data_IF_492222947676
#
_entry.id   IF_492222947676
#
_cell.length_a   1.000
_cell.length_b   1.000
_cell.length_c   1.000
_cell.angle_alpha   90.00
_cell.angle_beta   90.00
_cell.angle_gamma   90.00
#
_symmetry.space_group_name_H-M   'P 1'
#
loop_
_entity.id
_entity.type
_entity.pdbx_description
1 polymer ?
#
# COMPACT_ATOMS: atom_id res chain seq x y z
N UNK A 1 -3.63 -1.03 -29.01
CA UNK A 1 -2.77 -1.91 -27.81
C UNK A 1 -2.40 -1.40 -26.60
N UNK A 2 -2.45 -1.37 -25.91
CA UNK A 2 -2.15 -1.24 -24.18
C UNK A 2 -0.59 -1.33 -24.59
N UNK A 3 0.24 -0.01 -24.33
CA UNK A 3 1.60 -0.07 -24.03
C UNK A 3 1.83 -0.71 -23.26
N UNK A 4 2.95 -1.61 -22.50
CA UNK A 4 3.05 -1.94 -21.15
C UNK A 4 3.55 -0.73 -20.83
N UNK A 5 4.60 -0.24 -20.76
CA UNK A 5 4.82 0.88 -20.31
C UNK A 5 3.90 1.95 -19.07
N UNK A 6 2.17 2.04 -20.30
CA UNK A 6 1.37 2.88 -19.75
C UNK A 6 0.59 2.01 -18.50
N UNK A 7 0.70 0.89 -18.17
CA UNK A 7 0.33 -0.22 -17.26
C UNK A 7 1.12 0.36 -16.18
N UNK A 8 2.58 -0.14 -16.07
CA UNK A 8 3.62 0.17 -15.20
C UNK A 8 3.46 1.33 -14.99
N UNK A 9 3.21 2.29 -15.51
CA UNK A 9 3.56 4.05 -14.93
C UNK A 9 2.28 4.22 -14.03
N UNK A 10 0.85 3.29 -14.73
CA UNK A 10 -0.21 3.65 -13.64
C UNK A 10 0.14 3.62 -12.53
N UNK A 11 -0.43 4.22 -11.58
CA UNK A 11 -0.35 4.33 -10.17
C UNK A 11 -1.56 5.34 -9.78
N UNK A 12 -1.82 5.10 -8.64
CA UNK A 12 -3.12 5.90 -7.88
C UNK A 12 -2.40 7.47 -7.74
N UNK A 13 -3.44 8.75 -8.34
CA UNK A 13 -3.11 10.18 -8.12
C UNK A 13 -3.21 10.75 -7.52
N UNK A 14 -2.91 12.03 -6.82
CA UNK A 14 -2.86 12.90 -5.75
C UNK A 14 -4.38 12.55 -5.36
N UNK A 15 -5.50 13.02 -6.04
CA UNK A 15 -6.92 12.84 -5.99
C UNK A 15 -7.01 11.44 -5.06
N UNK A 16 -6.95 10.65 -5.32
CA UNK A 16 -7.30 8.89 -4.90
C UNK A 16 -6.22 9.14 -3.44
N UNK A 17 -5.20 9.29 -3.09
CA UNK A 17 -4.25 9.68 -2.46
C UNK A 17 -5.22 10.30 -0.95
N UNK A 18 -5.18 11.34 -1.53
CA UNK A 18 -5.81 12.32 -0.55
C UNK A 18 -7.35 11.56 -0.10
N UNK A 19 -8.08 11.09 -0.88
CA UNK A 19 -9.52 10.31 -0.43
C UNK A 19 -8.84 9.72 0.75
N UNK A 20 -7.82 8.63 0.37
CA UNK A 20 -7.06 7.67 1.37
C UNK A 20 -7.44 8.29 3.09
N UNK A 21 -6.36 9.51 2.69
CA UNK A 21 -6.13 10.10 4.05
C UNK A 21 -7.07 10.69 4.97
N UNK A 22 -8.15 10.77 4.01
CA UNK A 22 -9.83 11.86 4.72
C UNK A 22 -10.42 10.44 4.95
N UNK A 23 -10.30 9.54 4.57
CA UNK A 23 -11.33 8.34 5.30
C UNK A 23 -11.25 8.03 6.85
N UNK A 24 -12.66 8.41 7.27
CA UNK A 24 -12.47 8.00 8.96
C UNK A 24 -12.60 6.23 9.42
N UNK A 25 -11.91 6.25 10.12
CA UNK A 25 -11.70 5.08 10.35
C UNK A 25 -11.75 3.53 9.73
N UNK A 26 -10.98 3.74 8.46
CA UNK A 26 -10.73 2.78 8.20
C UNK A 26 -10.57 1.34 8.71
N UNK A 27 -11.69 0.31 7.97
CA UNK A 27 -11.52 -0.89 8.78
C UNK A 27 -10.80 -1.85 7.81
N UNK A 28 -10.61 -1.79 6.46
CA UNK A 28 -10.44 -2.46 5.47
C UNK A 28 -9.57 -2.08 3.92
N UNK A 29 -8.13 -2.61 3.58
CA UNK A 29 -7.86 -1.70 2.25
C UNK A 29 -7.82 -2.89 1.28
N UNK A 30 -8.32 -2.49 0.51
CA UNK A 30 -8.03 -3.64 -0.60
C UNK A 30 -6.85 -2.77 -1.98
N UNK A 31 -5.74 -3.49 -2.04
CA UNK A 31 -5.19 -2.38 -2.64
C UNK A 31 -4.35 -3.54 -3.86
N UNK A 32 -3.96 -3.32 -4.99
CA UNK A 32 -3.66 -3.78 -6.25
C UNK A 32 -1.95 -3.00 -6.40
N UNK A 33 -1.20 -3.88 -6.39
CA UNK A 33 0.23 -3.36 -6.57
C UNK A 33 1.21 -4.27 -7.34
N UNK A 34 2.75 -3.65 -7.66
CA UNK A 34 3.35 -4.35 -8.08
C UNK A 34 4.69 -4.50 -7.08
N UNK A 35 4.76 -6.21 -6.82
CA UNK A 35 5.72 -6.90 -6.16
C UNK A 35 7.24 -6.47 -7.00
N UNK A 36 7.90 -5.44 -6.63
CA UNK A 36 9.18 -4.73 -7.66
C UNK A 36 10.24 -6.16 -7.18
N UNK A 37 10.15 -6.41 -6.28
CA UNK A 37 11.24 -7.47 -5.71
C UNK A 37 11.21 -8.76 -6.41
N UNK A 38 10.05 -8.78 -6.71
CA UNK A 38 9.65 -10.17 -7.70
C UNK A 38 10.69 -10.15 -9.36
N UNK A 39 11.16 -11.27 -9.18
CA UNK A 39 11.49 -11.47 -10.94
C UNK A 39 11.11 -12.72 -11.56
N UNK A 40 10.74 -12.40 -12.55
CA UNK A 40 10.40 -10.85 -12.76
C UNK A 40 9.12 -10.50 -11.98
N UNK A 41 9.16 -8.57 -11.60
CA UNK A 41 7.91 -7.87 -10.76
C UNK A 41 6.87 -8.71 -11.06
N UNK A 42 5.76 -8.64 -10.60
CA UNK A 42 4.41 -9.03 -10.73
C UNK A 42 3.09 -7.94 -9.92
N UNK A 43 2.26 -8.22 -10.72
CA UNK A 43 0.86 -7.31 -10.00
C UNK A 43 0.47 -8.20 -8.67
N UNK A 44 -0.02 -8.09 -7.91
CA UNK A 44 -0.18 -8.87 -6.32
C UNK A 44 -1.63 -8.01 -6.47
N UNK A 45 -2.59 -8.73 -5.59
CA UNK A 45 -4.10 -7.94 -5.22
C UNK A 45 -4.38 -8.44 -4.00
N UNK A 46 -4.59 -8.06 -3.00
CA UNK A 46 -4.65 -8.28 -1.24
C UNK A 46 -5.49 -7.38 -0.77
N UNK A 47 -6.54 -8.01 0.02
CA UNK A 47 -7.37 -7.37 1.17
C UNK A 47 -6.83 -7.55 2.46
N UNK A 48 -6.75 -6.31 3.08
CA UNK A 48 -6.20 -6.34 4.52
C UNK A 48 -7.05 -5.41 5.54
N UNK A 49 -6.54 -5.99 6.83
CA UNK A 49 -7.19 -6.05 7.70
C UNK A 49 -6.20 -4.58 8.06
N UNK A 50 -7.01 -3.22 8.63
CA UNK A 50 -6.96 -2.17 9.50
C UNK A 50 -6.61 -2.34 10.86
N UNK A 51 -5.12 -2.23 10.90
CA UNK A 51 -4.99 -1.68 12.72
C UNK A 51 -5.22 -0.79 13.22
N UNK A 52 -4.25 -0.30 12.84
CA UNK A 52 -4.78 1.84 12.89
C UNK A 52 -3.75 2.55 12.30
N UNK A 53 -3.96 3.80 12.43
CA UNK A 53 -3.49 4.82 11.72
C UNK A 53 -2.74 5.89 12.58
N UNK A 54 -1.96 5.97 11.86
CA UNK A 54 -0.91 7.42 13.01
C UNK A 54 -0.69 8.30 11.89
N UNK A 55 0.00 10.07 12.15
CA UNK A 55 0.40 10.63 11.15
C UNK A 55 1.47 11.36 12.13
N UNK A 56 2.50 11.64 11.40
CA UNK A 56 3.16 13.52 11.76
C UNK A 56 3.41 14.13 10.43
N UNK A 57 3.91 15.48 10.83
CA UNK A 57 3.70 16.29 9.45
C UNK A 57 4.08 16.12 8.47
N UNK A 58 4.71 15.43 7.98
CA UNK A 58 5.40 14.63 6.60
C UNK A 58 4.28 13.33 6.32
N UNK A 59 4.26 12.60 7.16
CA UNK A 59 3.62 11.38 6.46
C UNK A 59 2.41 11.02 7.23
N UNK A 60 1.37 10.16 6.77
CA UNK A 60 -0.18 9.38 7.03
C UNK A 60 0.93 8.10 7.13
N UNK A 61 0.56 7.16 7.98
CA UNK A 61 0.55 5.58 8.38
C UNK A 61 -0.38 5.19 8.79
N UNK A 62 -0.60 4.03 7.78
CA UNK A 62 -1.64 2.81 8.05
C UNK A 62 -1.36 1.68 8.14
N UNK A 63 -1.06 1.19 9.46
CA UNK A 63 -0.78 -0.44 9.62
C UNK A 63 -1.73 -1.38 9.66
N UNK A 64 -1.64 -1.96 8.76
CA UNK A 64 -2.62 -3.53 8.37
C UNK A 64 -2.10 -4.39 8.48
N UNK A 65 -2.69 -5.73 8.45
CA UNK A 65 -2.39 -7.36 8.60
C UNK A 65 -3.31 -7.97 7.43
N UNK A 66 -2.98 -8.93 6.79
CA UNK A 66 -3.23 -9.64 6.29
C UNK A 66 -5.12 -10.58 7.05
N UNK A 67 -5.79 -10.56 6.30
CA UNK A 67 -7.49 -11.08 6.85
C UNK A 67 -7.02 -12.20 6.83
N UNK A 68 -6.31 -13.05 6.40
CA UNK A 68 -6.03 -14.63 6.45
C UNK A 68 -4.48 -14.43 6.23
N UNK A 69 -4.13 -15.02 7.43
CA UNK A 69 -2.53 -15.33 7.87
C UNK A 69 -1.64 -16.65 7.15
N UNK A 70 -1.03 -16.06 6.78
CA UNK A 70 -0.19 -17.35 5.95
C UNK A 70 1.14 -17.42 7.22
N UNK A 71 1.37 -18.98 7.21
CA UNK A 71 2.25 -19.39 8.24
C UNK A 71 3.50 -18.82 7.14
N UNK A 72 4.53 -18.38 8.11
CA UNK A 72 6.01 -18.74 7.39
C UNK A 72 6.10 -17.38 6.39
N UNK A 73 5.24 -16.70 6.68
CA UNK A 73 4.48 -15.15 5.84
C UNK A 73 4.49 -14.17 6.39
N UNK A 74 5.30 -12.77 5.73
CA UNK A 74 4.88 -11.91 6.63
C UNK A 74 3.24 -11.78 6.69
N UNK A 75 2.95 -10.85 7.40
CA UNK A 75 1.31 -10.49 8.33
C UNK A 75 1.12 -9.05 8.56
N UNK A 76 2.05 -8.73 8.69
CA UNK A 76 1.80 -7.00 8.91
C UNK A 76 2.73 -6.70 8.33
N UNK A 77 2.24 -5.39 7.84
CA UNK A 77 2.13 -4.30 6.43
C UNK A 77 1.86 -2.94 7.05
N UNK A 78 2.59 -1.93 6.20
CA UNK A 78 2.12 -0.56 6.72
C UNK A 78 1.95 -0.18 4.93
N UNK A 79 1.05 1.05 4.92
CA UNK A 79 0.97 2.02 4.01
C UNK A 79 1.47 3.37 4.54
N UNK A 80 2.09 3.95 3.37
CA UNK A 80 3.18 5.24 3.87
C UNK A 80 2.38 5.83 3.17
N UNK A 81 1.81 7.27 3.30
CA UNK A 81 1.97 7.90 2.25
C UNK A 81 2.40 9.22 2.72
N UNK A 82 2.95 9.77 1.48
CA UNK A 82 4.36 11.21 1.99
C UNK A 82 2.93 12.20 1.40
N UNK A 83 2.68 13.08 2.36
CA UNK A 83 1.92 14.13 2.34
C UNK A 83 2.50 15.16 1.41
N UNK A 84 3.31 15.56 0.95
CA UNK A 84 3.50 16.68 0.39
C UNK A 84 3.62 16.31 -1.68
N UNK A 85 4.28 15.03 -1.75
CA UNK A 85 4.49 14.25 -2.84
C UNK A 85 2.92 13.51 -3.34
N UNK A 86 2.42 13.51 -2.59
CA UNK A 86 1.27 12.51 -2.36
C UNK A 86 0.89 11.11 -2.89
N UNK A 87 1.68 10.57 -2.80
CA UNK A 87 2.89 8.88 -2.95
C UNK A 87 2.13 8.27 -2.11
N UNK A 88 2.21 7.05 -2.32
CA UNK A 88 2.08 5.65 -1.32
C UNK A 88 3.03 4.35 -1.56
N UNK A 89 3.44 4.28 -0.07
CA UNK A 89 4.66 3.25 -0.54
C UNK A 89 3.84 1.86 0.48
N UNK A 90 4.10 1.07 0.34
CA UNK A 90 3.66 -0.16 0.74
C UNK A 90 5.27 -1.21 1.16
N UNK A 91 5.20 -1.52 2.38
CA UNK A 91 6.16 -2.20 3.37
C UNK A 91 5.47 -3.12 4.19
N UNK A 92 6.61 -3.86 4.19
CA UNK A 92 6.37 -5.19 5.12
C UNK A 92 7.02 -4.49 6.39
N UNK A 93 6.38 -5.37 7.51
CA UNK A 93 6.54 -5.21 9.12
C UNK A 93 7.67 -5.97 9.62
N UNK A 94 8.80 -5.84 9.44
CA UNK A 94 9.78 -7.15 10.27
C UNK A 94 10.29 -6.37 11.59
N UNK A 95 9.56 -6.28 12.58
CA UNK A 95 10.72 -5.84 13.68
C UNK A 95 10.48 -4.52 13.79
N UNK A 96 11.91 -3.93 14.15
CA UNK A 96 12.05 -2.92 13.60
C UNK A 96 12.38 -1.84 12.72
N UNK A 97 12.55 -2.95 11.75
CA UNK A 97 12.99 -2.45 9.95
C UNK A 97 12.33 -2.97 9.10
N UNK A 98 10.99 -1.77 8.46
CA UNK A 98 10.70 -1.89 7.48
C UNK A 98 11.19 -1.94 6.08
N UNK A 99 10.96 -3.08 5.78
CA UNK A 99 10.86 -3.37 4.20
C UNK A 99 9.99 -2.83 3.14
N UNK A 100 10.62 -1.94 2.31
CA UNK A 100 10.03 -1.37 1.01
C UNK A 100 9.49 -2.81 0.04
N UNK A 101 7.95 -3.42 -0.11
CA UNK A 101 7.60 -4.28 -0.86
C UNK A 101 7.27 -3.06 -2.27
N UNK A 102 6.79 -2.28 -2.48
CA UNK A 102 6.33 -2.06 -3.35
C UNK A 102 6.19 0.27 -3.78
N UNK A 103 6.77 0.75 -4.32
CA UNK A 103 6.23 2.36 -4.16
C UNK A 103 5.41 2.37 -5.82
N UNK A 104 4.44 1.39 -6.24
CA UNK A 104 4.04 1.40 -7.36
C UNK A 104 2.48 0.67 -6.70
N UNK A 105 1.42 1.55 -6.14
CA UNK A 105 0.16 0.79 -5.70
C UNK A 105 -0.23 1.44 -6.93
N UNK A 106 -1.36 0.25 -8.20
CA UNK A 106 -2.26 0.54 -9.01
C UNK A 106 -3.74 1.35 -8.88
N UNK A 107 -4.17 0.24 -7.58
CA UNK A 107 -5.56 1.25 -6.83
C UNK A 107 -5.07 1.10 -5.55
N UNK A 108 -6.29 1.51 -5.31
CA UNK A 108 -6.35 1.23 -3.34
C UNK A 108 -7.84 1.61 -3.07
N UNK A 109 -8.49 0.78 -2.57
CA UNK A 109 -9.91 0.91 -1.59
C UNK A 109 -9.81 0.71 -0.79
N UNK A 110 -10.12 1.80 -0.13
CA UNK A 110 -10.60 2.03 1.47
C UNK A 110 -12.22 1.71 2.30
N UNK A 111 -12.43 0.76 2.85
CA UNK A 111 -13.54 0.33 3.44
C UNK A 111 -14.15 0.87 4.97
#
# INVERSE_FOLDING_TARGET
>A
MIKLKDIIMERVGPTIVRKVMQFRNPKFIEAEYILTRAEPPRKEKEKFKVKKTHENDSFYFINVARVKRRPKEFNNFEFVIDKKKLNIRFRARMGMMPNLLSDKILSIKVK
#
